data_IF_827114627811
#
_entry.id   IF_827114627811
#
_cell.length_a   1.000
_cell.length_b   1.000
_cell.length_c   1.000
_cell.angle_alpha   90.00
_cell.angle_beta   90.00
_cell.angle_gamma   90.00
#
_symmetry.space_group_name_H-M   'P 1'
#
loop_
_entity.id
_entity.type
_entity.pdbx_description
1 polymer ?
#
# COMPACT_ATOMS: atom_id res chain seq x y z
N UNK A 1 -17.07 -18.19 7.07
CA UNK A 1 -17.04 -16.79 6.51
C UNK A 1 -17.25 -15.93 7.36
N UNK A 2 -15.81 -14.82 7.68
CA UNK A 2 -15.78 -14.51 9.27
C UNK A 2 -15.96 -12.66 9.02
N UNK A 3 -16.66 -12.25 8.01
CA UNK A 3 -17.08 -11.15 7.48
C UNK A 3 -18.65 -10.81 7.89
N UNK A 4 -18.62 -10.17 9.22
CA UNK A 4 -20.17 -9.49 9.54
C UNK A 4 -21.30 -9.74 8.54
N UNK A 5 -20.80 -8.54 7.47
CA UNK A 5 -21.45 -8.37 5.93
C UNK A 5 -20.44 -8.51 5.12
N UNK A 6 -21.06 -10.21 4.72
CA UNK A 6 -20.02 -10.86 3.25
C UNK A 6 -20.36 -9.96 1.80
N UNK A 7 -21.74 -9.06 2.13
CA UNK A 7 -21.92 -8.74 0.58
C UNK A 7 -21.16 -7.50 0.85
N UNK A 8 -20.25 -6.53 1.66
CA UNK A 8 -19.52 -5.52 1.91
C UNK A 8 -18.03 -5.99 1.70
N UNK A 9 -17.55 -6.94 1.76
CA UNK A 9 -16.98 -7.85 1.41
C UNK A 9 -16.11 -8.33 -0.05
N UNK A 10 -17.54 -8.96 -0.72
CA UNK A 10 -17.91 -8.76 -2.12
C UNK A 10 -18.10 -7.80 -2.86
N UNK A 11 -18.34 -6.84 -2.18
CA UNK A 11 -18.70 -5.58 -3.24
C UNK A 11 -17.31 -4.60 -3.36
N UNK A 12 -16.43 -4.85 -2.24
CA UNK A 12 -14.90 -4.43 -2.08
C UNK A 12 -13.93 -5.18 -3.66
N UNK A 13 -13.87 -6.75 -3.46
CA UNK A 13 -13.39 -7.54 -4.97
C UNK A 13 -14.08 -6.81 -6.03
N UNK A 14 -15.36 -6.45 -6.15
CA UNK A 14 -16.17 -6.12 -7.38
C UNK A 14 -15.30 -5.04 -7.92
N UNK A 15 -15.36 -4.70 -6.72
CA UNK A 15 -14.88 -2.70 -7.30
C UNK A 15 -13.14 -2.75 -7.68
N UNK A 16 -12.45 -4.07 -6.95
CA UNK A 16 -11.09 -4.53 -7.45
C UNK A 16 -11.20 -5.31 -8.67
N UNK A 17 -11.88 -5.95 -9.09
CA UNK A 17 -12.23 -6.63 -10.22
C UNK A 17 -12.01 -5.57 -11.52
N UNK A 18 -13.07 -4.72 -11.33
CA UNK A 18 -13.62 -3.77 -11.95
C UNK A 18 -12.30 -2.62 -12.74
N UNK A 19 -11.41 -2.08 -11.64
CA UNK A 19 -10.39 -1.81 -11.37
C UNK A 19 -9.36 -2.69 -12.26
N UNK A 20 -9.27 -4.16 -11.90
CA UNK A 20 -7.96 -4.55 -12.88
C UNK A 20 -8.37 -4.92 -14.38
N UNK A 21 -9.54 -4.72 -15.09
CA UNK A 21 -10.49 -4.14 -16.20
C UNK A 21 -10.36 -3.43 -16.86
N UNK A 22 -9.87 -2.11 -16.21
CA UNK A 22 -9.45 -0.82 -16.53
C UNK A 22 -7.99 -0.73 -16.86
N UNK A 23 -7.18 -1.28 -16.25
CA UNK A 23 -5.66 -0.99 -16.36
C UNK A 23 -5.64 -2.10 -17.10
N UNK A 24 -5.94 -3.77 -17.36
CA UNK A 24 -6.02 -4.28 -18.19
C UNK A 24 -6.38 -3.60 -20.05
N UNK A 25 -7.07 -3.03 -19.80
CA UNK A 25 -7.77 -1.81 -20.93
C UNK A 25 -6.39 -0.92 -21.27
N UNK A 26 -5.93 -0.40 -20.67
CA UNK A 26 -4.66 0.53 -20.53
C UNK A 26 -4.06 -0.32 -20.88
N UNK A 27 -2.79 -1.60 -20.65
CA UNK A 27 -1.93 -1.92 -21.36
C UNK A 27 -2.17 -2.50 -22.37
N UNK A 28 -3.04 -2.66 -22.94
CA UNK A 28 -3.43 -2.64 -24.27
C UNK A 28 -3.58 -1.62 -25.22
N UNK A 29 -3.92 -0.33 -24.84
CA UNK A 29 -3.99 0.32 -25.68
C UNK A 29 -2.31 0.90 -25.47
N UNK A 30 -1.68 0.66 -24.31
CA UNK A 30 0.09 0.82 -24.79
C UNK A 30 0.65 -0.17 -25.96
N UNK A 31 0.49 -1.13 -25.52
CA UNK A 31 0.65 -2.40 -26.39
C UNK A 31 0.69 -1.97 -28.16
N UNK A 32 -0.48 -1.56 -28.14
CA UNK A 32 -1.26 -0.96 -29.94
C UNK A 32 -0.43 0.57 -30.16
N UNK A 33 0.04 1.39 -29.37
CA UNK A 33 1.09 2.20 -28.97
C UNK A 33 2.45 1.71 -29.57
N UNK A 34 3.04 0.91 -28.94
CA UNK A 34 4.19 0.22 -29.16
C UNK A 34 4.27 -0.73 -31.40
N UNK A 35 3.24 -0.66 -31.29
CA UNK A 35 2.99 -1.22 -32.54
C UNK A 35 2.99 -0.23 -33.64
N UNK A 36 3.20 1.29 -33.45
CA UNK A 36 3.20 2.28 -34.18
C UNK A 36 4.42 2.46 -35.15
N UNK A 37 4.55 2.53 -35.93
CA UNK A 37 6.30 3.08 -36.70
C UNK A 37 6.73 4.25 -36.30
N UNK A 38 8.15 4.49 -36.10
CA UNK A 38 8.60 5.76 -36.11
C UNK A 38 9.07 5.67 -34.83
N UNK A 39 8.37 5.20 -33.28
CA UNK A 39 8.53 5.76 -32.16
C UNK A 39 10.00 5.94 -31.97
N UNK A 40 10.92 6.90 -31.09
CA UNK A 40 11.81 6.93 -30.91
C UNK A 40 12.00 6.21 -29.11
N UNK A 41 13.31 5.31 -29.29
CA UNK A 41 13.94 4.25 -28.25
C UNK A 41 13.17 4.56 -26.78
N UNK A 42 13.39 6.61 -26.46
CA UNK A 42 13.00 6.92 -25.00
C UNK A 42 11.01 6.85 -25.19
N UNK A 43 10.43 7.03 -26.16
CA UNK A 43 8.75 6.69 -26.18
C UNK A 43 8.63 5.59 -25.91
N UNK A 44 9.53 4.55 -26.61
CA UNK A 44 9.21 2.80 -26.54
C UNK A 44 9.76 2.69 -24.60
N UNK A 45 10.80 2.77 -24.19
CA UNK A 45 10.88 2.96 -22.96
C UNK A 45 10.28 3.43 -22.31
N UNK A 46 9.15 4.86 -22.33
CA UNK A 46 8.36 5.03 -21.31
C UNK A 46 7.09 4.47 -21.13
N UNK A 47 6.96 4.10 -22.51
CA UNK A 47 5.45 2.76 -22.96
C UNK A 47 6.02 1.58 -22.18
N UNK A 48 6.63 1.15 -21.63
CA UNK A 48 7.63 -0.13 -21.02
C UNK A 48 7.21 0.15 -19.66
N UNK A 49 8.18 0.91 -19.31
CA UNK A 49 7.49 1.66 -17.46
C UNK A 49 6.25 1.70 -17.05
N UNK A 50 4.71 2.25 -18.29
CA UNK A 50 3.73 2.19 -17.85
C UNK A 50 3.04 0.94 -18.11
N UNK A 51 3.39 0.51 -18.68
CA UNK A 51 3.08 -1.21 -18.73
C UNK A 51 3.32 -2.60 -17.62
N UNK A 52 4.86 -2.25 -17.33
CA UNK A 52 5.00 -2.69 -16.06
C UNK A 52 4.94 -2.05 -14.76
N UNK A 53 3.99 -1.13 -14.77
CA UNK A 53 3.36 -0.39 -13.62
C UNK A 53 1.94 -1.08 -13.48
N UNK A 54 1.52 -1.07 -14.47
CA UNK A 54 0.00 -1.22 -15.14
C UNK A 54 0.09 -2.60 -14.24
N UNK A 55 1.13 -3.80 -14.85
CA UNK A 55 1.04 -5.01 -14.61
C UNK A 55 1.77 -5.26 -12.84
N UNK A 56 2.26 -4.54 -12.37
CA UNK A 56 2.50 -4.67 -10.88
C UNK A 56 1.26 -4.64 -10.14
N UNK A 57 0.08 -3.41 -11.08
CA UNK A 57 -1.12 -2.85 -10.19
C UNK A 57 -1.92 -3.84 -10.33
N UNK A 58 -2.37 -4.87 -10.68
CA UNK A 58 -2.72 -6.16 -11.46
C UNK A 58 -2.33 -7.05 -10.21
N UNK A 59 -1.36 -7.36 -10.19
CA UNK A 59 -0.61 -8.28 -9.12
C UNK A 59 -0.69 -7.85 -7.82
N UNK A 60 -1.09 -6.24 -7.06
CA UNK A 60 -1.05 -5.75 -5.46
C UNK A 60 -2.91 -6.01 -5.80
N UNK A 61 -3.30 -5.72 -6.84
CA UNK A 61 -4.84 -5.87 -6.52
C UNK A 61 -5.54 -7.21 -6.50
N UNK A 62 -4.89 -8.44 -7.27
CA UNK A 62 -5.11 -10.06 -6.99
C UNK A 62 -4.48 -10.11 -5.65
N UNK A 63 -3.26 -9.61 -5.18
CA UNK A 63 -3.39 -9.80 -3.61
C UNK A 63 -4.77 -9.44 -2.91
N UNK A 64 -4.36 -8.18 -3.04
CA UNK A 64 -6.08 -7.23 -2.33
C UNK A 64 -6.78 -8.43 -1.74
N UNK A 65 -7.37 -9.24 -3.05
CA UNK A 65 -8.48 -10.01 -3.17
C UNK A 65 -8.39 -11.46 -2.47
N UNK A 66 -6.82 -11.72 -2.57
CA UNK A 66 -6.54 -12.95 -1.63
C UNK A 66 -6.47 -12.41 -0.10
N UNK A 67 -6.28 -11.26 0.15
CA UNK A 67 -5.77 -10.64 1.60
C UNK A 67 -7.49 -10.71 1.97
N UNK A 68 -8.38 -10.34 1.54
CA UNK A 68 -10.01 -10.12 1.98
C UNK A 68 -10.40 -11.67 1.83
N UNK A 69 -10.14 -12.75 0.83
CA UNK A 69 -10.51 -13.82 0.92
C UNK A 69 -9.97 -14.66 2.49
N UNK A 70 -8.54 -14.32 2.79
CA UNK A 70 -8.30 -14.77 4.15
C UNK A 70 -8.68 -14.36 5.15
N UNK A 71 -9.52 -12.75 5.21
CA UNK A 71 -9.73 -12.72 6.03
C UNK A 71 -11.28 -13.12 6.65
N UNK A 72 -11.12 -13.97 5.30
CA UNK A 72 -13.07 -14.51 5.73
C UNK A 72 -12.46 -16.11 6.13
N UNK A 73 -11.58 -16.12 5.62
CA UNK A 73 -11.12 -17.82 6.41
C UNK A 73 -10.75 -17.82 8.20
N UNK A 74 -10.40 -16.77 8.47
CA UNK A 74 -9.88 -16.03 9.65
C UNK A 74 -10.72 -16.88 10.89
N UNK A 75 -10.80 -17.78 11.18
CA UNK A 75 -11.70 -18.21 12.77
C UNK A 75 -12.08 -17.62 13.86
N UNK A 76 -10.88 -17.09 14.17
CA UNK A 76 -10.61 -16.20 15.31
C UNK A 76 -11.31 -14.61 15.60
N UNK A 77 -11.58 -14.46 14.28
CA UNK A 77 -11.69 -12.81 14.47
C UNK A 77 -13.59 -12.39 13.47
N UNK A 78 -13.80 -11.94 13.89
CA UNK A 78 -14.93 -11.13 12.72
C UNK A 78 -15.01 -10.02 12.38
N UNK A 79 -14.59 -9.80 11.02
CA UNK A 79 -14.74 -8.49 10.42
C UNK A 79 -15.47 -7.53 10.05
N UNK A 80 -15.63 -6.15 10.22
CA UNK A 80 -16.73 -5.43 10.04
C UNK A 80 -16.27 -4.01 9.19
N UNK A 81 -16.29 -4.07 7.91
CA UNK A 81 -16.02 -2.92 6.89
C UNK A 81 -16.95 -1.83 7.40
N UNK A 82 -16.56 -0.88 7.93
CA UNK A 82 -17.23 0.51 8.21
C UNK A 82 -16.71 1.73 7.39
N UNK A 83 -18.11 2.34 6.87
CA UNK A 83 -17.72 3.64 5.84
C UNK A 83 -17.48 4.92 7.22
N UNK A 84 -16.90 5.87 6.97
CA UNK A 84 -16.62 6.88 8.07
C UNK A 84 -16.51 8.09 7.13
N UNK A 85 -16.98 9.37 7.47
CA UNK A 85 -17.06 10.30 6.95
C UNK A 85 -15.95 11.64 7.59
N UNK A 86 -14.36 10.96 6.87
CA UNK A 86 -13.69 11.49 7.47
C UNK A 86 -13.09 11.10 8.98
N UNK A 87 -12.13 12.05 9.65
CA UNK A 87 -11.58 11.27 10.53
C UNK A 87 -10.16 10.64 10.38
N UNK A 88 -9.65 9.88 11.42
CA UNK A 88 -8.32 8.49 10.96
C UNK A 88 -8.80 7.48 10.15
N UNK A 89 -8.25 6.88 9.90
CA UNK A 89 -8.87 5.69 9.15
C UNK A 89 -8.04 4.60 9.77
N UNK A 90 -8.66 3.67 10.38
CA UNK A 90 -7.81 2.56 11.68
C UNK A 90 -8.63 1.20 11.29
N UNK A 91 -7.90 0.54 11.80
CA UNK A 91 -8.34 -0.91 12.46
C UNK A 91 -8.51 -0.79 13.59
N UNK A 92 -9.25 -0.89 14.45
CA UNK A 92 -9.80 -1.35 15.80
C UNK A 92 -10.71 -2.85 16.14
N UNK A 93 -10.08 -2.95 17.40
CA UNK A 93 -11.03 -4.15 18.05
C UNK A 93 -12.03 -3.55 19.14
N UNK A 94 -13.43 -3.36 18.77
CA UNK A 94 -14.46 -2.84 19.18
C UNK A 94 -15.18 -3.35 20.96
N UNK A 95 -15.51 -3.20 21.56
CA UNK A 95 -15.75 -4.24 22.62
C UNK A 95 -16.47 -5.51 23.01
N UNK A 96 -17.26 -5.59 21.52
CA UNK A 96 -17.42 -7.25 21.46
C UNK A 96 -16.77 -8.01 20.52
N UNK A 97 -15.42 -7.28 20.79
CA UNK A 97 -14.17 -8.50 20.37
C UNK A 97 -14.44 -8.45 18.79
N UNK A 98 -15.02 -7.68 17.68
CA UNK A 98 -15.08 -7.73 16.39
C UNK A 98 -14.34 -6.75 16.03
N UNK A 99 -13.64 -6.69 15.23
CA UNK A 99 -12.37 -6.22 14.49
C UNK A 99 -12.97 -5.26 13.09
N UNK A 100 -12.96 -4.01 13.55
CA UNK A 100 -13.67 -3.24 13.10
C UNK A 100 -12.61 -2.27 11.75
N UNK A 101 -12.97 -2.14 10.48
CA UNK A 101 -11.99 -1.25 9.62
C UNK A 101 -13.14 -0.26 9.42
N UNK A 102 -12.31 0.69 9.47
CA UNK A 102 -13.08 1.94 9.61
C UNK A 102 -12.29 2.96 8.77
N UNK A 103 -13.02 2.82 7.61
CA UNK A 103 -11.94 3.88 5.65
C UNK A 103 -13.04 4.50 5.20
N UNK A 104 -12.88 5.67 4.52
CA UNK A 104 -13.60 6.95 4.05
C UNK A 104 -13.71 6.34 2.37
N UNK A 105 -12.66 5.69 2.15
CA UNK A 105 -12.60 4.71 0.57
C UNK A 105 -12.11 3.08 0.65
N UNK A 106 -12.09 2.62 -0.49
CA UNK A 106 -12.03 1.63 -0.82
C UNK A 106 -10.56 1.13 -1.35
N UNK A 107 -9.90 2.69 -1.80
CA UNK A 107 -8.34 2.32 -1.78
C UNK A 107 -7.93 2.17 0.01
N UNK A 108 -8.00 3.06 1.14
CA UNK A 108 -8.35 2.72 2.40
C UNK A 108 -8.24 2.15 2.94
N UNK A 109 -9.37 0.94 2.55
CA UNK A 109 -9.41 -0.16 2.92
C UNK A 109 -8.73 -1.43 2.38
N UNK A 110 -8.53 -1.56 1.17
CA UNK A 110 -7.18 -1.95 0.81
C UNK A 110 -6.10 -1.79 1.74
N UNK A 111 -5.93 -0.92 1.90
CA UNK A 111 -4.59 -0.69 2.85
C UNK A 111 -4.49 -0.70 4.13
N UNK A 112 -5.41 -0.82 5.08
CA UNK A 112 -6.20 -1.20 6.30
C UNK A 112 -6.39 -2.60 6.49
N UNK A 113 -6.38 -3.74 5.24
CA UNK A 113 -6.74 -5.15 5.29
C UNK A 113 -5.14 -5.42 4.87
N UNK A 114 -4.57 -5.22 4.70
CA UNK A 114 -3.19 -4.96 3.94
C UNK A 114 -2.45 -5.59 5.56
N UNK A 115 -2.72 -4.09 6.43
CA UNK A 115 -2.22 -4.35 7.66
C UNK A 115 -2.71 -5.54 8.93
N UNK A 116 -4.05 -5.80 8.63
CA UNK A 116 -4.64 -7.18 8.82
C UNK A 116 -4.01 -8.20 8.68
N UNK A 117 -3.78 -8.42 7.10
CA UNK A 117 -3.05 -9.56 6.77
C UNK A 117 -1.37 -10.06 7.37
N UNK A 118 -0.72 -8.44 7.13
CA UNK A 118 0.51 -8.70 7.49
C UNK A 118 0.86 -9.02 9.24
N UNK A 119 -0.49 -8.52 9.83
CA UNK A 119 -0.61 -8.65 11.48
C UNK A 119 -0.80 -10.34 12.08
N UNK A 120 -2.17 -10.86 10.66
CA UNK A 120 -2.37 -12.63 10.79
C UNK A 120 -1.01 -13.35 10.26
N UNK A 121 -0.29 -12.99 9.44
CA UNK A 121 0.79 -14.16 9.03
C UNK A 121 2.44 -13.62 10.10
N UNK A 122 2.30 -12.64 11.04
CA UNK A 122 3.08 -12.13 11.83
C UNK A 122 2.97 -12.59 13.18
N UNK A 123 1.86 -13.78 13.28
CA UNK A 123 1.81 -14.11 14.99
C UNK A 123 0.48 -13.70 15.08
N UNK A 124 -0.15 -13.15 14.55
CA UNK A 124 -1.72 -12.89 15.04
C UNK A 124 -1.89 -11.16 15.50
N UNK A 125 -3.43 -11.16 15.38
CA UNK A 125 -3.46 -9.35 15.46
C UNK A 125 -3.14 -9.42 17.42
N UNK A 126 -2.65 -7.98 17.42
CA UNK A 126 -2.70 -7.48 18.86
C UNK A 126 -3.07 -5.92 18.65
N UNK A 127 -3.95 -5.82 19.89
CA UNK A 127 -4.35 -4.09 20.11
C UNK A 127 -3.96 -3.83 21.29
N UNK A 128 -3.67 -2.34 21.15
CA UNK A 128 -3.42 -1.78 22.16
C UNK A 128 -4.43 -1.17 22.78
N UNK A 129 -4.17 -0.42 24.20
CA UNK A 129 -5.75 -0.37 25.22
C UNK A 129 -6.60 0.59 24.93
N UNK A 130 -6.35 1.49 23.56
CA UNK A 130 -7.03 1.89 22.87
C UNK A 130 -8.10 1.45 21.86
N UNK A 131 -7.76 -0.61 21.56
CA UNK A 131 -8.42 -0.74 20.65
C UNK A 131 -7.47 -0.65 19.02
N UNK A 132 -6.80 -0.05 19.16
CA UNK A 132 -6.23 0.17 18.20
C UNK A 132 -5.40 -1.11 17.21
N UNK A 133 -5.00 -1.51 15.85
CA UNK A 133 -4.05 -2.87 16.02
C UNK A 133 -2.83 -1.87 15.87
N UNK A 134 -2.10 -2.64 16.62
CA UNK A 134 -0.67 -2.41 16.73
C UNK A 134 0.39 -3.28 15.42
N UNK A 135 1.22 -2.44 15.05
CA UNK A 135 1.92 -2.86 13.92
C UNK A 135 2.54 -4.05 14.11
N UNK A 136 2.74 -4.85 13.61
CA UNK A 136 3.68 -6.43 13.58
C UNK A 136 5.03 -6.33 13.36
N UNK A 137 5.59 -5.41 12.98
CA UNK A 137 7.10 -5.06 12.39
C UNK A 137 7.86 -4.96 14.14
N UNK A 138 9.07 -6.50 13.81
CA UNK A 138 9.95 -6.65 14.74
C UNK A 138 10.67 -5.25 15.17
N UNK A 139 11.19 -4.61 13.51
CA UNK A 139 12.06 -3.31 13.96
C UNK A 139 11.72 -2.07 12.95
N UNK A 140 12.28 -0.71 12.98
CA UNK A 140 11.82 0.25 11.83
C UNK A 140 12.15 -0.32 10.56
N UNK A 141 12.88 -1.40 10.26
CA UNK A 141 12.72 -1.59 8.96
C UNK A 141 11.55 -2.67 8.38
N UNK A 142 11.31 -3.36 9.00
CA UNK A 142 9.71 -4.27 9.22
C UNK A 142 8.06 -3.08 9.04
N UNK A 143 8.79 -2.12 10.08
CA UNK A 143 7.61 -1.40 10.14
C UNK A 143 7.42 -0.37 8.67
N UNK A 144 8.72 -0.33 8.47
CA UNK A 144 8.70 0.42 6.85
C UNK A 144 8.02 -0.25 5.65
N UNK A 145 8.33 -1.29 5.74
CA UNK A 145 8.40 -2.01 4.44
C UNK A 145 6.65 -2.39 4.60
N UNK A 146 6.18 -2.23 5.90
CA UNK A 146 5.02 -2.57 5.99
C UNK A 146 3.68 -1.68 5.28
N UNK A 147 4.27 -0.51 5.43
CA UNK A 147 3.85 0.46 5.50
C UNK A 147 3.74 0.64 4.17
N UNK A 148 5.05 0.90 3.43
CA UNK A 148 5.97 0.82 2.22
C UNK A 148 3.82 -0.33 1.12
N UNK A 149 4.09 -1.31 1.78
CA UNK A 149 3.51 -2.36 0.99
C UNK A 149 1.60 -1.83 1.04
N UNK A 150 1.58 -1.33 2.25
CA UNK A 150 -0.19 -1.01 1.97
C UNK A 150 -0.38 -0.22 1.26
N UNK A 151 0.56 1.26 1.35
CA UNK A 151 0.57 2.70 0.76
C UNK A 151 0.34 1.98 -1.06
N UNK A 152 1.52 0.76 -1.23
CA UNK A 152 1.40 0.44 -2.68
C UNK A 152 0.46 -0.33 -3.31
N UNK A 153 -0.68 -1.55 -2.35
CA UNK A 153 -2.03 -1.43 -2.03
C UNK A 153 -2.85 -0.77 -2.60
N UNK A 154 -2.93 0.29 -2.19
CA UNK A 154 -3.71 1.36 -1.84
C UNK A 154 -3.92 2.31 -3.76
N UNK A 155 -2.06 2.68 -3.37
CA UNK A 155 -1.90 3.37 -4.74
C UNK A 155 -2.11 2.20 -6.16
N UNK A 156 -2.16 1.17 -5.74
CA UNK A 156 -2.89 0.14 -6.99
C UNK A 156 -3.97 0.23 -7.47
N UNK A 157 -4.94 0.93 -6.57
CA UNK A 157 -6.23 0.86 -6.77
C UNK A 157 -7.18 2.07 -7.30
N UNK A 158 -6.55 3.00 -6.66
CA UNK A 158 -6.75 4.55 -7.23
C UNK A 158 -6.06 5.42 -7.39
N UNK A 159 -4.78 5.38 -7.70
CA UNK A 159 -3.13 5.92 -8.03
C UNK A 159 -3.00 6.92 -6.91
N UNK A 160 -4.11 6.84 -5.66
CA UNK A 160 -3.90 8.14 -4.69
C UNK A 160 -2.46 7.83 -3.69
N UNK A 161 -1.46 8.53 -3.16
CA UNK A 161 -0.75 8.28 -2.35
C UNK A 161 -0.18 9.29 -2.00
N UNK A 162 -0.07 9.78 -0.34
CA UNK A 162 -0.47 10.85 0.40
C UNK A 162 0.98 11.68 0.33
N UNK A 163 1.75 10.79 0.18
CA UNK A 163 3.23 11.34 0.13
C UNK A 163 3.83 11.60 -1.59
N UNK A 164 4.79 12.01 -2.04
CA UNK A 164 5.43 12.02 -3.16
C UNK A 164 6.08 11.38 -3.61
N UNK A 165 5.65 10.39 -4.95
CA UNK A 165 6.34 9.66 -5.80
C UNK A 165 7.59 9.88 -6.42
N UNK A 166 7.76 11.43 -6.48
CA UNK A 166 8.62 12.00 -7.31
C UNK A 166 8.59 11.52 -8.98
N UNK A 167 7.34 11.09 -9.59
CA UNK A 167 6.80 11.14 -10.45
C UNK A 167 7.32 9.56 -11.46
N UNK A 168 7.44 8.74 -10.05
CA UNK A 168 7.73 7.41 -10.30
C UNK A 168 6.97 6.60 -9.74
N UNK A 169 5.95 6.88 -9.64
CA UNK A 169 4.61 6.16 -9.55
C UNK A 169 4.65 4.84 -8.54
N UNK A 170 4.06 3.82 -8.95
CA UNK A 170 4.16 2.80 -8.17
C UNK A 170 6.16 2.76 -7.00
N UNK A 171 6.61 2.93 -7.98
CA UNK A 171 8.17 2.70 -7.29
C UNK A 171 8.96 4.02 -6.58
N UNK A 172 7.78 4.37 -6.68
CA UNK A 172 8.06 5.76 -5.88
C UNK A 172 7.82 6.02 -4.55
N UNK A 173 7.16 4.82 -4.25
CA UNK A 173 6.30 4.57 -2.79
C UNK A 173 7.44 3.61 -2.23
N UNK A 174 8.50 4.47 -0.82
CA UNK A 174 9.81 3.63 -0.93
C UNK A 174 9.99 4.23 1.09
N UNK A 175 10.95 4.27 1.47
CA UNK A 175 11.08 4.39 2.74
C UNK A 175 11.00 6.47 2.84
N UNK A 176 11.17 6.88 1.77
CA UNK A 176 11.88 8.30 1.77
C UNK A 176 10.74 8.93 1.61
N UNK A 177 9.68 8.73 0.43
CA UNK A 177 8.21 8.76 0.14
C UNK A 177 7.18 9.08 1.23
N UNK A 178 7.41 7.21 2.20
CA UNK A 178 6.15 7.06 3.46
C UNK A 178 7.13 8.11 4.52
N UNK A 179 8.33 8.23 4.95
CA UNK A 179 8.68 8.41 6.02
C UNK A 179 8.38 10.57 5.77
N UNK A 180 7.97 10.88 4.46
CA UNK A 180 7.84 12.64 4.14
C UNK A 180 6.50 12.44 4.22
N UNK A 181 5.63 11.91 4.56
CA UNK A 181 4.08 12.11 4.58
C UNK A 181 3.42 13.07 5.70
N UNK A 182 3.13 13.75 5.48
CA UNK A 182 2.36 14.83 6.51
C UNK A 182 0.99 14.97 6.18
N UNK A 183 0.04 15.20 7.22
CA UNK A 183 -1.11 15.25 7.54
C UNK A 183 -1.61 16.93 7.09
N UNK A 184 -3.10 17.08 7.15
CA UNK A 184 -3.51 18.10 6.78
C UNK A 184 -2.62 19.40 7.14
N UNK A 185 -2.11 19.41 8.66
CA UNK A 185 -1.37 20.36 9.43
C UNK A 185 -0.23 20.27 9.33
N UNK A 186 0.75 19.53 7.99
CA UNK A 186 1.65 19.70 7.64
C UNK A 186 2.91 18.87 8.36
N UNK A 187 2.35 18.09 9.56
CA UNK A 187 2.96 17.92 10.93
C UNK A 187 3.62 15.72 9.71
N UNK A 188 4.34 15.39 10.14
CA UNK A 188 4.97 14.33 9.60
C UNK A 188 3.94 13.47 10.45
N UNK A 189 3.61 12.47 9.68
CA UNK A 189 2.44 11.11 10.12
C UNK A 189 3.30 10.14 10.72
N UNK A 190 4.26 9.99 10.42
CA UNK A 190 5.42 8.76 10.51
C UNK A 190 6.47 9.34 11.24
N UNK A 191 6.74 10.46 12.58
CA UNK A 191 7.62 10.72 13.24
C UNK A 191 9.70 9.86 12.66
N UNK A 192 8.88 8.36 13.24
CA UNK A 192 9.64 7.40 13.87
C UNK A 192 10.25 6.54 12.47
N UNK A 193 9.71 6.74 11.60
CA UNK A 193 9.91 6.03 9.96
C UNK A 193 10.62 7.70 8.97
N UNK A 194 10.08 8.84 9.79
CA UNK A 194 10.74 9.83 9.24
C UNK A 194 12.15 10.08 9.26
N UNK A 195 13.01 9.74 10.62
CA UNK A 195 13.90 9.51 11.42
C UNK A 195 14.77 8.57 10.95
N UNK A 196 14.08 7.41 10.73
CA UNK A 196 14.99 6.29 10.42
C UNK A 196 15.45 6.24 8.54
N UNK A 197 14.30 7.00 8.01
CA UNK A 197 15.02 7.42 6.19
C UNK A 197 15.82 8.14 6.47
N UNK A 198 15.57 9.51 7.73
CA UNK A 198 17.11 10.55 6.85
C UNK A 198 18.29 10.10 7.95
N UNK A 199 18.29 8.79 8.52
CA UNK A 199 19.73 8.01 8.82
C UNK A 199 20.07 7.07 7.91
N UNK A 200 19.10 6.00 7.19
CA UNK A 200 19.57 5.18 5.84
C UNK A 200 20.33 6.44 5.25
N UNK A 201 19.73 7.41 4.55
CA UNK A 201 19.77 8.66 3.39
C UNK A 201 21.57 8.83 3.42
N UNK A 202 21.29 9.30 4.88
CA UNK A 202 22.89 9.67 5.57
C UNK A 202 24.13 8.63 5.32
N UNK A 203 23.74 7.26 6.05
CA UNK A 203 24.38 6.03 5.23
C UNK A 203 24.91 6.12 4.32
N UNK A 204 23.85 5.93 3.00
CA UNK A 204 23.96 5.98 1.98
C UNK A 204 24.88 7.03 1.27
N UNK A 205 24.79 8.09 1.17
CA UNK A 205 25.60 9.81 1.34
C UNK A 205 27.10 9.43 1.54
N UNK A 206 27.58 9.20 2.84
CA UNK A 206 28.56 8.42 3.67
C UNK A 206 29.71 7.28 2.84
N UNK A 207 28.55 6.11 2.48
CA UNK A 207 29.04 4.82 1.56
C UNK A 207 29.44 5.32 0.12
N UNK A 208 29.11 6.15 -0.62
CA UNK A 208 29.36 6.71 -1.86
C UNK A 208 30.62 7.64 -1.57
N UNK A 209 30.68 8.51 -0.64
CA UNK A 209 31.82 9.54 -0.64
C UNK A 209 33.05 8.27 -0.37
N UNK A 210 32.86 7.39 0.58
CA UNK A 210 34.36 6.60 0.72
C UNK A 210 34.77 5.89 -0.46
N UNK A 211 33.44 5.37 -1.38
CA UNK A 211 33.99 4.41 -2.68
C UNK A 211 34.23 5.22 -3.88
N UNK A 212 33.99 6.61 -3.86
CA UNK A 212 34.69 7.75 -4.84
C UNK A 212 36.28 8.05 -4.33
N UNK A 213 36.53 8.08 -2.98
CA UNK A 213 37.66 8.61 -2.35
C UNK A 213 38.62 7.44 -2.56
N UNK A 214 38.04 5.95 -3.03
CA UNK A 214 39.45 4.92 -2.73
C UNK A 214 39.44 5.14 -4.34
N UNK A 215 38.59 5.21 -5.66
CA UNK A 215 38.89 4.83 -7.02
C UNK A 215 39.84 5.85 -7.38
N UNK A 216 40.26 6.98 -6.43
CA UNK A 216 41.09 8.00 -6.90
C UNK A 216 42.24 7.45 -6.30
#
# INVERSE_FOLDING_TARGET
MKWEDPKEAEKLKNQINTKIESIKKDISNYQKKLMQEGLSTRKVEKINEQINEAESRISNLNKSKSDIDLLGQDENNTYVLTRIDGGRHTVRQGNNEKVYIETSSDALSIHEITHIRQSLTSGGLRFGRGGELLNAGKNLAAIANMEIEAYRMQYSFDTTFPGNTYGKGLNGIDLQSVGNIMDDQHQIVYPILYDYAVSVRKANERSLKISKSKMR
#
